data_IF_462119036541
#
_entry.id   IF_462119036541
#
_cell.length_a   1.000
_cell.length_b   1.000
_cell.length_c   1.000
_cell.angle_alpha   90.00
_cell.angle_beta   90.00
_cell.angle_gamma   90.00
#
_symmetry.space_group_name_H-M   'P 1'
#
loop_
_entity.id
_entity.type
_entity.pdbx_description
1 polymer ?
#
# COMPACT_ATOMS: atom_id res chain seq x y z
N UNK A 1 -9.11 -4.26 -0.97
CA UNK A 1 -8.11 -4.92 -1.71
C UNK A 1 -7.71 -4.09 -2.44
N UNK A 2 -6.35 -3.96 -2.79
CA UNK A 2 -5.99 -3.23 -4.14
C UNK A 2 -6.25 -3.23 -5.41
N UNK A 3 -6.49 -2.82 -6.62
CA UNK A 3 -6.91 -2.94 -7.86
C UNK A 3 -6.03 -1.76 -8.59
N UNK A 4 -5.62 -2.27 -10.22
CA UNK A 4 -5.03 -0.91 -10.75
C UNK A 4 -5.63 0.13 -10.74
N UNK A 5 -6.88 0.00 -10.92
CA UNK A 5 -8.04 1.45 -11.02
C UNK A 5 -8.53 1.84 -9.42
N UNK A 6 -7.44 1.60 -8.98
CA UNK A 6 -7.53 2.20 -7.75
C UNK A 6 -6.92 4.25 -7.95
N UNK A 7 -7.73 5.08 -7.66
CA UNK A 7 -7.20 5.86 -7.35
C UNK A 7 -5.83 6.28 -6.66
N UNK A 8 -4.80 6.81 -7.04
CA UNK A 8 -3.82 7.65 -5.99
C UNK A 8 -4.04 8.04 -4.67
N UNK A 9 -4.84 8.88 -4.81
CA UNK A 9 -5.25 9.66 -3.74
C UNK A 9 -6.15 8.74 -2.56
N UNK A 10 -6.89 7.57 -3.06
CA UNK A 10 -7.44 6.73 -2.15
C UNK A 10 -6.34 5.53 -1.89
N UNK A 11 -5.29 5.26 -2.44
CA UNK A 11 -4.56 3.82 -2.41
C UNK A 11 -3.15 4.83 -1.16
N UNK A 12 -2.75 5.57 -1.54
CA UNK A 12 -2.14 6.31 -0.04
C UNK A 12 -2.73 7.07 1.03
N UNK A 13 -4.04 7.26 1.17
CA UNK A 13 -4.56 7.20 2.24
C UNK A 13 -5.46 6.05 3.18
N UNK A 14 -5.43 5.26 1.99
CA UNK A 14 -6.00 3.62 2.62
C UNK A 14 -4.73 2.50 2.97
N UNK A 15 -3.65 3.10 2.38
CA UNK A 15 -2.33 1.81 2.39
C UNK A 15 -0.95 2.87 2.25
N UNK A 16 -0.95 3.45 3.11
CA UNK A 16 0.08 4.29 3.54
C UNK A 16 1.56 3.92 2.96
N UNK A 17 1.77 2.24 2.85
CA UNK A 17 2.87 1.77 2.37
C UNK A 17 3.63 1.86 1.35
N UNK A 18 2.26 2.14 0.35
CA UNK A 18 2.11 2.26 -1.67
C UNK A 18 3.15 2.99 -1.28
N UNK A 19 3.32 4.42 -0.68
CA UNK A 19 3.79 5.19 -1.16
C UNK A 19 5.86 4.81 -1.19
N UNK A 20 5.91 4.46 -0.59
CA UNK A 20 7.35 3.96 -0.39
C UNK A 20 7.79 2.71 -1.32
N UNK A 21 6.48 1.75 -1.55
CA UNK A 21 6.58 1.01 -1.89
C UNK A 21 6.85 1.09 -3.74
N UNK A 22 6.04 2.12 -4.21
CA UNK A 22 5.92 2.62 -5.51
C UNK A 22 7.24 3.61 -5.79
N UNK A 23 7.50 4.14 -4.80
CA UNK A 23 8.52 5.14 -4.98
C UNK A 23 10.12 4.33 -5.18
N UNK A 24 10.30 3.34 -4.24
CA UNK A 24 11.34 2.75 -4.16
C UNK A 24 11.19 1.64 -6.50
N UNK A 25 10.04 1.56 -7.37
CA UNK A 25 10.00 1.59 -8.07
C UNK A 25 9.80 2.38 -9.55
N UNK A 26 9.78 4.03 -8.72
CA UNK A 26 10.32 4.72 -9.61
C UNK A 26 8.97 5.37 -9.53
N UNK A 27 7.66 4.62 -9.67
CA UNK A 27 6.27 5.79 -9.28
C UNK A 27 6.46 6.39 -8.44
N UNK A 28 5.97 7.84 -8.65
CA UNK A 28 5.73 9.03 -7.65
C UNK A 28 4.23 9.01 -7.23
N UNK A 29 3.75 8.92 -5.99
CA UNK A 29 2.44 9.04 -5.72
C UNK A 29 2.41 10.32 -5.18
N UNK A 30 3.43 11.33 -4.95
CA UNK A 30 3.29 12.60 -4.23
C UNK A 30 4.40 13.74 -4.99
N UNK A 31 3.48 14.85 -5.16
CA UNK A 31 3.84 16.15 -5.55
C UNK A 31 3.88 16.81 -5.36
N UNK A 32 4.63 18.19 -4.68
CA UNK A 32 4.79 19.02 -4.26
C UNK A 32 3.92 19.30 -2.90
N UNK A 33 3.99 17.48 -2.78
CA UNK A 33 3.60 17.38 -0.77
C UNK A 33 1.98 16.90 -0.76
N UNK A 34 1.48 16.70 -2.08
CA UNK A 34 -0.05 16.63 -2.24
C UNK A 34 -0.07 15.15 -3.30
N UNK A 35 -1.25 14.12 -2.78
CA UNK A 35 -1.14 13.23 -3.74
C UNK A 35 -1.62 13.42 -5.38
N UNK A 36 -0.90 12.90 -6.62
CA UNK A 36 -1.09 13.20 -7.86
C UNK A 36 -2.65 12.40 -8.45
N UNK A 37 -3.35 13.08 -8.94
CA UNK A 37 -4.57 12.52 -9.86
C UNK A 37 -4.16 11.59 -10.78
N UNK A 38 -5.33 10.21 -10.65
CA UNK A 38 -5.13 9.54 -11.94
C UNK A 38 -5.00 7.97 -10.54
N UNK A 39 -5.06 6.82 -11.70
CA UNK A 39 -4.77 5.69 -11.27
C UNK A 39 -3.58 5.22 -11.11
N UNK A 40 -3.36 3.92 -10.45
CA UNK A 40 -2.46 3.36 -10.24
C UNK A 40 -1.83 2.71 -11.36
N UNK A 41 -2.55 2.27 -12.68
CA UNK A 41 -2.28 1.84 -13.86
C UNK A 41 -2.11 2.88 -15.17
N UNK A 42 -2.27 3.92 -14.40
CA UNK A 42 -1.90 5.56 -15.29
C UNK A 42 -0.61 6.01 -14.81
N UNK A 43 -0.31 6.15 -13.78
CA UNK A 43 0.54 6.43 -12.96
C UNK A 43 2.03 5.58 -13.55
N UNK A 44 1.66 4.36 -13.44
CA UNK A 44 2.79 3.47 -13.84
C UNK A 44 3.08 3.10 -15.34
N UNK A 45 1.90 3.21 -16.21
CA UNK A 45 2.25 3.33 -17.68
C UNK A 45 2.83 4.37 -17.89
N UNK A 46 2.66 6.20 -17.49
CA UNK A 46 3.93 6.85 -17.83
C UNK A 46 4.99 6.82 -17.28
N UNK A 47 5.34 5.98 -16.83
CA UNK A 47 6.45 5.57 -16.30
C UNK A 47 7.31 4.15 -17.02
N UNK A 48 6.72 3.74 -18.20
CA UNK A 48 6.71 2.72 -19.04
C UNK A 48 6.55 1.44 -18.66
N UNK A 49 5.54 1.45 -17.33
CA UNK A 49 5.28 -0.14 -17.10
C UNK A 49 4.16 -0.82 -17.77
N UNK A 50 4.66 -2.34 -18.12
CA UNK A 50 3.48 -2.85 -18.94
C UNK A 50 2.39 -3.68 -17.92
N UNK A 51 1.32 -4.03 -18.47
CA UNK A 51 0.27 -4.65 -17.88
C UNK A 51 0.81 -5.59 -16.46
N UNK A 52 1.70 -6.09 -17.34
CA UNK A 52 2.61 -7.23 -16.28
C UNK A 52 3.03 -6.88 -14.68
N UNK A 53 3.80 -5.85 -15.24
CA UNK A 53 4.69 -5.28 -13.95
C UNK A 53 3.45 -4.65 -13.13
N UNK A 54 2.72 -4.17 -13.88
CA UNK A 54 1.14 -3.44 -12.92
C UNK A 54 0.10 -4.46 -12.47
N UNK A 55 0.35 -5.75 -13.01
CA UNK A 55 -0.64 -7.06 -11.68
C UNK A 55 0.32 -7.55 -11.03
N UNK A 56 1.68 -7.20 -10.93
CA UNK A 56 2.48 -7.86 -9.97
C UNK A 56 2.56 -6.88 -9.21
N UNK A 57 3.33 -5.28 -9.26
CA UNK A 57 2.51 -4.53 -8.43
C UNK A 57 1.69 -4.27 -7.35
N UNK A 58 0.35 -4.87 -8.17
CA UNK A 58 -0.81 -4.81 -7.24
C UNK A 58 -1.21 -5.81 -6.50
N UNK A 59 -0.50 -7.20 -7.08
CA UNK A 59 0.05 -8.74 -6.42
C UNK A 59 0.98 -8.22 -4.86
N UNK A 60 2.19 -7.80 -5.25
CA UNK A 60 2.70 -7.67 -3.90
C UNK A 60 2.20 -6.58 -3.11
N UNK A 61 1.13 -5.69 -3.16
CA UNK A 61 0.86 -4.71 -2.19
C UNK A 61 -0.39 -5.30 -1.39
N UNK A 62 -0.81 -5.65 -2.05
CA UNK A 62 -2.07 -6.72 -1.58
C UNK A 62 -1.64 -7.56 -0.75
N UNK A 63 -0.13 -8.85 -0.69
CA UNK A 63 0.26 -9.40 -0.04
C UNK A 63 0.85 -8.80 1.20
N UNK A 64 1.50 -7.64 0.91
CA UNK A 64 1.75 -6.79 2.12
C UNK A 64 0.69 -6.18 3.53
N UNK A 65 -0.37 -5.96 2.50
CA UNK A 65 -1.52 -5.17 2.89
C UNK A 65 -2.30 -6.38 3.92
N UNK A 66 -2.59 -7.56 3.50
CA UNK A 66 -2.79 -8.68 4.17
C UNK A 66 -1.98 -9.11 5.29
N UNK A 67 -0.54 -9.05 5.39
CA UNK A 67 0.48 -8.99 6.23
C UNK A 67 0.35 -8.19 7.87
N UNK A 68 -0.07 -7.02 6.63
CA UNK A 68 -0.34 -5.80 8.56
C UNK A 68 -1.43 -6.15 8.81
N UNK A 69 -2.09 -6.41 8.50
CA UNK A 69 -3.68 -6.83 9.03
C UNK A 69 -3.25 -7.77 10.06
N UNK A 70 -2.84 -8.98 9.06
CA UNK A 70 -2.68 -9.79 10.53
C UNK A 70 -1.48 -9.55 11.39
N UNK A 71 -1.23 -8.76 11.74
CA UNK A 71 0.50 -8.16 12.45
C UNK A 71 -1.12 -7.69 13.49
N UNK A 72 -1.88 -6.54 13.30
CA UNK A 72 -2.49 -5.44 13.76
C UNK A 72 -3.52 -6.61 14.67
N UNK A 73 -3.70 -7.99 13.85
CA UNK A 73 -4.93 -8.43 14.95
C UNK A 73 -3.87 -9.18 15.74
N UNK A 74 -2.88 -9.67 15.74
CA UNK A 74 -1.95 -10.81 16.49
C UNK A 74 -1.72 -9.81 18.19
N UNK A 75 -1.30 -8.21 17.68
CA UNK A 75 -1.00 -7.29 19.04
C UNK A 75 -2.35 -7.40 19.49
N UNK A 76 -3.55 -7.20 19.21
CA UNK A 76 -4.78 -7.01 20.00
C UNK A 76 -4.88 -8.29 20.69
N UNK A 77 -4.07 -9.19 20.59
CA UNK A 77 -4.58 -10.36 21.49
C UNK A 77 -3.58 -10.78 23.30
N UNK A 78 -2.72 -9.41 22.88
CA UNK A 78 -1.29 -9.47 23.70
C UNK A 78 -1.54 -8.51 25.33
N UNK A 79 -2.35 -7.62 25.07
CA UNK A 79 -2.76 -6.77 26.31
C UNK A 79 -3.33 -7.31 27.76
N UNK A 80 -3.69 -8.64 27.79
CA UNK A 80 -3.73 -9.16 28.76
C UNK A 80 -3.13 -10.11 29.76
N UNK A 81 -2.15 -10.32 29.78
CA UNK A 81 -1.59 -11.41 30.45
C UNK A 81 -0.33 -10.00 31.73
N UNK A 82 0.18 -9.44 31.77
CA UNK A 82 0.96 -8.34 32.25
C UNK A 82 0.25 -7.72 33.66
N UNK A 83 -1.30 -7.72 34.10
CA UNK A 83 -2.02 -7.06 35.28
C UNK A 83 -2.19 -7.66 36.23
N UNK A 84 -1.34 -9.41 36.24
CA UNK A 84 -1.60 -10.01 37.43
C UNK A 84 -0.15 -10.69 37.96
N UNK A 85 0.56 -9.69 38.59
CA UNK A 85 1.42 -10.05 39.38
C UNK A 85 1.87 -9.39 40.59
N UNK A 86 1.06 -9.89 41.59
CA UNK A 86 0.86 -9.11 42.97
C UNK A 86 2.70 -9.11 42.99
#
# INVERSE_FOLDING_TARGET
MISKDIEIEELVRTYPFSVKYLMEHGIRCIACGEPIWGTLEEAAKEKGFNAIAIDQFVSEMNQISQEEQKRKANESTHIQTDTLKL
#
